data_IF_888959823336
#
_entry.id   IF_888959823336
#
_cell.length_a   1.000
_cell.length_b   1.000
_cell.length_c   1.000
_cell.angle_alpha   90.00
_cell.angle_beta   90.00
_cell.angle_gamma   90.00
#
_symmetry.space_group_name_H-M   'P 1'
#
loop_
_entity.id
_entity.type
_entity.pdbx_description
1 polymer ?
#
# COMPACT_ATOMS: atom_id res chain seq x y z
N UNK A 1 -9.15 -8.40 1.43
CA UNK A 1 -8.34 -9.31 1.44
C UNK A 1 -7.06 -8.75 2.62
N UNK A 2 -6.16 -9.62 3.12
CA UNK A 2 -5.35 -8.85 3.72
C UNK A 2 -4.01 -9.63 3.94
N UNK A 3 -2.98 -8.82 3.63
CA UNK A 3 -1.93 -9.86 3.33
C UNK A 3 -0.94 -9.18 4.97
N UNK A 4 -0.83 -10.42 5.60
CA UNK A 4 0.33 -10.41 6.79
C UNK A 4 1.92 -10.23 6.70
N UNK A 5 2.45 -10.14 7.24
CA UNK A 5 3.90 -10.76 7.54
C UNK A 5 4.41 -10.20 6.30
N UNK A 6 4.34 -9.00 5.34
CA UNK A 6 4.58 -8.88 4.27
C UNK A 6 6.21 -7.70 4.37
N UNK A 7 7.42 -8.68 4.94
CA UNK A 7 8.55 -8.25 5.25
C UNK A 7 9.65 -8.83 4.37
N UNK A 8 11.01 -8.27 3.94
CA UNK A 8 12.13 -8.97 3.81
C UNK A 8 12.34 -10.28 4.49
N UNK A 9 12.92 -11.33 3.70
CA UNK A 9 13.15 -12.62 4.31
C UNK A 9 11.89 -13.45 4.53
N UNK A 10 10.66 -12.82 4.68
CA UNK A 10 8.95 -13.42 5.02
C UNK A 10 8.46 -13.42 3.35
N UNK A 11 8.16 -12.53 2.63
CA UNK A 11 7.81 -12.16 1.48
C UNK A 11 9.04 -11.14 0.73
N UNK A 12 9.66 -11.38 -0.75
CA UNK A 12 9.89 -13.18 -0.94
C UNK A 12 10.59 -13.87 0.32
N UNK A 13 10.25 -14.80 0.39
CA UNK A 13 10.79 -15.81 1.30
C UNK A 13 12.41 -16.24 0.97
N UNK A 14 13.33 -15.73 2.37
CA UNK A 14 14.74 -16.99 2.03
C UNK A 14 14.95 -17.34 3.13
N UNK A 15 15.70 -18.80 2.70
CA UNK A 15 15.77 -19.53 3.74
C UNK A 15 17.68 -19.37 4.14
N UNK A 16 17.69 -18.74 5.45
CA UNK A 16 19.16 -18.35 6.36
C UNK A 16 20.83 -19.03 4.84
N UNK A 17 20.47 -20.37 4.84
CA UNK A 17 21.46 -21.08 3.68
C UNK A 17 21.24 -20.80 2.52
N UNK A 18 20.33 -20.15 1.77
CA UNK A 18 19.84 -20.24 0.47
C UNK A 18 19.83 -18.87 -0.35
N UNK A 19 20.92 -18.34 -0.97
CA UNK A 19 20.34 -17.63 -2.06
C UNK A 19 19.07 -17.40 -3.03
N UNK A 20 18.14 -16.67 -2.95
CA UNK A 20 17.55 -16.04 -3.52
C UNK A 20 17.48 -16.14 -5.28
N UNK A 21 17.69 -17.41 -6.02
CA UNK A 21 17.65 -17.19 -7.30
C UNK A 21 16.96 -15.94 -7.49
N UNK A 22 17.46 -15.51 -9.06
CA UNK A 22 16.06 -15.00 -9.83
C UNK A 22 14.75 -15.33 -10.20
N UNK A 23 15.03 -16.58 -10.50
CA UNK A 23 13.79 -17.61 -11.03
C UNK A 23 12.82 -17.50 -9.54
N UNK A 24 13.90 -17.31 -8.30
CA UNK A 24 12.44 -17.78 -7.08
C UNK A 24 12.05 -16.31 -6.78
N UNK A 25 12.67 -15.51 -6.84
CA UNK A 25 12.28 -14.02 -7.04
C UNK A 25 10.84 -14.18 -7.88
N UNK A 26 11.24 -14.14 -9.04
CA UNK A 26 9.63 -14.46 -10.14
C UNK A 26 8.53 -15.05 -9.29
N UNK A 27 9.27 -15.91 -8.96
CA UNK A 27 8.23 -16.84 -8.83
C UNK A 27 7.26 -16.14 -7.26
N UNK A 28 8.45 -15.82 -6.16
CA UNK A 28 7.50 -15.22 -5.15
C UNK A 28 6.68 -13.78 -5.66
N UNK A 29 7.75 -13.05 -6.63
CA UNK A 29 6.82 -11.72 -6.73
C UNK A 29 5.09 -12.54 -7.73
N UNK A 30 5.17 -13.25 -8.35
CA UNK A 30 3.91 -14.18 -8.54
C UNK A 30 2.84 -14.31 -8.12
N UNK A 31 3.27 -14.93 -6.51
CA UNK A 31 2.87 -14.83 -5.67
C UNK A 31 1.91 -13.69 -4.86
N UNK A 32 3.16 -13.16 -4.80
CA UNK A 32 2.69 -11.36 -4.55
C UNK A 32 0.81 -11.07 -4.89
N UNK A 33 1.48 -10.92 -6.31
CA UNK A 33 0.60 -10.80 -7.49
C UNK A 33 -0.55 -11.44 -7.30
N UNK A 34 -0.72 -12.54 -7.41
CA UNK A 34 -2.09 -13.36 -7.40
C UNK A 34 -2.78 -13.34 -5.86
N UNK A 35 -1.64 -12.95 -4.94
CA UNK A 35 -2.64 -12.49 -3.48
C UNK A 35 -3.35 -10.69 -3.72
N UNK A 36 -2.69 -10.24 -4.29
CA UNK A 36 -3.06 -8.78 -4.53
C UNK A 36 -4.40 -8.74 -5.61
N UNK A 37 -4.17 -9.75 -6.50
CA UNK A 37 -5.16 -9.98 -7.60
C UNK A 37 -6.70 -10.56 -7.13
N UNK A 38 -6.35 -11.84 -5.98
CA UNK A 38 -7.66 -11.94 -5.46
C UNK A 38 -8.19 -10.79 -4.33
N UNK A 39 -7.76 -9.38 -4.42
CA UNK A 39 -8.14 -8.71 -3.59
C UNK A 39 -9.86 -7.98 -4.63
N UNK A 40 -10.72 -8.24 -4.04
CA UNK A 40 -11.69 -6.97 -5.30
C UNK A 40 -12.11 -6.09 -5.71
N UNK A 41 -12.02 -5.30 -3.74
CA UNK A 41 -11.99 -4.02 -3.34
C UNK A 41 -11.05 -3.43 -2.76
N UNK A 42 -10.56 -3.79 -1.29
CA UNK A 42 -9.55 -3.46 -0.85
C UNK A 42 -8.48 -4.77 -0.68
N UNK A 43 -7.45 -4.25 -0.57
CA UNK A 43 -6.24 -5.03 0.30
C UNK A 43 -5.62 -4.13 0.87
N UNK A 44 -5.60 -5.31 2.34
CA UNK A 44 -5.00 -4.53 3.44
C UNK A 44 -3.65 -5.09 3.38
N UNK A 45 -2.34 -4.10 3.47
CA UNK A 45 -0.79 -5.02 3.55
C UNK A 45 -0.63 -4.98 4.83
N UNK A 46 0.03 -5.67 5.79
CA UNK A 46 0.52 -5.64 7.26
C UNK A 46 2.02 -5.64 6.85
N UNK A 47 2.90 -4.47 7.19
CA UNK A 47 4.52 -4.53 7.75
C UNK A 47 5.10 -4.99 9.12
N UNK A 48 5.69 -5.46 9.55
CA UNK A 48 6.45 -5.68 10.71
C UNK A 48 7.28 -4.78 11.06
N UNK A 49 7.52 -3.87 12.05
CA UNK A 49 8.89 -3.15 12.51
C UNK A 49 9.50 -3.58 12.98
N UNK A 50 9.18 -4.78 13.72
CA UNK A 50 9.98 -5.56 14.96
C UNK A 50 9.80 -7.21 14.94
N UNK A 51 9.99 -7.94 14.48
CA UNK A 51 9.97 -9.56 14.28
C UNK A 51 10.94 -10.23 15.05
N UNK A 52 9.85 -11.49 15.68
CA UNK A 52 10.78 -12.56 16.88
C UNK A 52 11.57 -13.13 15.50
N UNK A 53 12.87 -13.66 15.95
CA UNK A 53 13.73 -14.83 14.76
C UNK A 53 14.39 -15.53 15.92
N UNK A 54 13.66 -16.75 16.25
CA UNK A 54 14.46 -17.87 16.86
C UNK A 54 14.10 -16.84 18.62
N UNK A 55 15.49 -16.66 19.40
CA UNK A 55 15.50 -16.28 20.56
C UNK A 55 15.31 -14.55 20.43
N UNK A 56 15.73 -14.06 19.30
CA UNK A 56 16.16 -12.76 18.97
C UNK A 56 14.87 -11.95 18.16
N UNK A 57 14.92 -10.27 18.57
CA UNK A 57 14.03 -9.92 18.18
C UNK A 57 14.53 -9.02 16.95
N UNK A 58 14.33 -9.15 15.42
CA UNK A 58 15.42 -7.95 14.69
C UNK A 58 14.34 -7.13 14.20
N UNK A 59 15.00 -6.13 13.32
CA UNK A 59 14.48 -5.24 12.83
C UNK A 59 13.94 -5.92 11.50
N UNK A 60 12.19 -5.51 11.35
CA UNK A 60 11.51 -5.97 10.43
C UNK A 60 11.80 -5.12 9.18
N UNK A 61 11.85 -5.05 7.87
CA UNK A 61 12.21 -4.87 6.89
C UNK A 61 10.89 -4.94 6.01
N UNK A 62 10.35 -3.67 5.47
CA UNK A 62 9.13 -3.93 4.42
C UNK A 62 9.73 -4.76 3.45
N UNK A 63 8.87 -5.17 2.84
CA UNK A 63 9.22 -6.08 1.44
C UNK A 63 9.60 -5.22 0.49
N UNK A 64 10.70 -5.49 -0.44
CA UNK A 64 10.54 -5.21 -1.73
C UNK A 64 9.42 -4.80 -2.72
N UNK A 65 8.53 -5.92 -2.37
CA UNK A 65 7.51 -5.99 -3.78
C UNK A 65 6.74 -4.70 -2.68
N UNK A 66 6.63 -4.28 -1.68
CA UNK A 66 5.73 -2.99 -1.80
C UNK A 66 6.03 -1.35 -2.21
N UNK A 67 7.23 -1.17 -2.63
CA UNK A 67 8.17 0.24 -2.89
C UNK A 67 7.94 -0.14 -4.58
N UNK A 68 7.84 -1.14 -5.27
CA UNK A 68 7.59 -1.62 -6.11
C UNK A 68 6.11 -1.59 -7.24
N UNK A 69 5.43 -1.65 -5.66
CA UNK A 69 3.94 -1.04 -6.49
C UNK A 69 3.86 0.25 -6.63
N UNK A 70 4.93 1.20 -6.58
CA UNK A 70 4.56 3.01 -6.44
C UNK A 70 3.23 3.74 -5.83
N UNK A 71 3.34 2.75 -4.55
CA UNK A 71 1.86 3.57 -3.59
C UNK A 71 1.68 5.15 -3.47
N UNK A 72 3.09 6.24 -3.75
CA UNK A 72 2.64 7.33 -3.69
C UNK A 72 2.57 7.67 -5.27
N UNK A 73 2.76 7.56 -6.40
CA UNK A 73 2.20 7.75 -7.35
C UNK A 73 0.24 7.38 -7.16
N UNK A 74 0.17 6.74 -6.78
CA UNK A 74 -1.62 6.48 -7.01
C UNK A 74 -2.09 7.78 -6.59
N UNK A 75 -3.21 8.42 -7.11
CA UNK A 75 -3.81 9.34 -6.24
C UNK A 75 -4.85 9.24 -5.70
N UNK A 76 -4.60 9.42 -4.31
CA UNK A 76 -5.48 9.16 -3.28
C UNK A 76 -6.94 9.37 -3.08
N UNK A 77 -7.74 8.38 -2.93
CA UNK A 77 -9.23 8.92 -3.44
C UNK A 77 -9.65 9.50 -2.75
N UNK A 78 -10.06 10.59 -3.06
CA UNK A 78 -10.51 11.63 -2.37
C UNK A 78 -11.53 10.93 -1.34
N UNK A 79 -11.91 11.35 -0.27
CA UNK A 79 -12.79 10.95 0.89
C UNK A 79 -13.93 12.16 0.19
N UNK A 80 -14.98 11.63 -0.14
CA UNK A 80 -16.09 11.83 -0.68
C UNK A 80 -16.84 13.10 -0.01
N UNK A 81 -16.77 13.15 1.27
CA UNK A 81 -17.35 14.58 2.27
C UNK A 81 -16.18 15.66 1.84
N UNK A 82 -14.66 15.33 1.68
CA UNK A 82 -13.90 16.23 1.89
C UNK A 82 -14.64 16.85 0.16
N UNK A 83 -14.31 16.23 -0.65
CA UNK A 83 -14.88 16.38 -2.01
C UNK A 83 -16.54 17.29 -2.35
N UNK A 84 -17.44 16.64 -1.20
CA UNK A 84 -19.09 16.98 -1.37
C UNK A 84 -18.70 18.73 -0.60
N UNK A 85 -17.74 19.29 0.56
CA UNK A 85 -17.50 20.03 1.51
C UNK A 85 -16.58 21.20 0.14
N UNK A 86 -15.57 20.69 -0.52
CA UNK A 86 -15.35 21.45 -1.91
C UNK A 86 -16.32 22.41 -2.56
N UNK A 87 -17.18 21.23 -3.12
CA UNK A 87 -17.97 21.69 -4.14
C UNK A 87 -19.26 22.62 -3.71
N UNK A 88 -19.91 22.87 -1.81
CA UNK A 88 -20.15 23.84 -1.66
C UNK A 88 -19.67 24.86 -1.30
N UNK A 89 -18.34 24.77 -0.88
CA UNK A 89 -17.44 25.91 -0.60
C UNK A 89 -17.39 27.01 -1.90
N UNK A 90 -17.21 25.47 -2.92
CA UNK A 90 -17.10 26.88 -4.63
C UNK A 90 -18.15 27.48 -4.77
N UNK A 91 -19.72 26.49 -4.94
CA UNK A 91 -20.53 26.93 -5.38
C UNK A 91 -21.12 28.51 -4.41
N UNK A 92 -20.83 28.66 -3.05
CA UNK A 92 -21.21 29.44 -2.10
C UNK A 92 -20.31 30.71 -2.25
N UNK A 93 -19.34 30.57 -2.58
CA UNK A 93 -17.89 31.72 -3.23
C UNK A 93 -18.57 32.28 -4.92
N UNK A 94 -18.79 31.49 -5.73
CA UNK A 94 -19.51 31.68 -6.83
C UNK A 94 -20.93 32.73 -6.40
N UNK A 95 -21.70 32.18 -5.83
CA UNK A 95 -22.99 33.29 -5.34
C UNK A 95 -22.83 34.72 -4.78
N UNK A 96 -21.77 34.28 -3.91
CA UNK A 96 -21.34 35.67 -3.11
C UNK A 96 -20.58 36.54 -4.27
N UNK A 97 -19.80 35.68 -5.15
CA UNK A 97 -19.39 36.65 -6.08
C UNK A 97 -19.98 37.65 -7.55
N UNK A 98 -21.37 36.52 -7.55
CA UNK A 98 -21.79 37.05 -8.42
C UNK A 98 -23.13 38.22 -8.17
N UNK A 99 -23.33 38.23 -6.41
CA UNK A 99 -23.87 39.02 -5.81
C UNK A 99 -22.62 40.48 -5.49
N UNK A 100 -22.04 40.45 -5.60
CA UNK A 100 -21.07 41.21 -5.63
C UNK A 100 -21.08 42.25 -6.97
N UNK A 101 -21.53 41.81 -7.93
CA UNK A 101 -21.32 42.21 -9.39
C UNK A 101 -22.50 43.25 -9.89
N UNK A 102 -23.48 43.43 -8.81
CA UNK A 102 -24.70 43.29 -9.07
C UNK A 102 -24.42 45.10 -8.06
#
# INVERSE_FOLDING_TARGET
MILVGVNERLLPFRSSNEDLTPKRLEEERRLMHLGITRARHTLAVGTLRRRKNGRDTIAGVPSRFIAEMKLDEVKKKEDPRARLKRLRDEVTARVAAAAAVK
#
